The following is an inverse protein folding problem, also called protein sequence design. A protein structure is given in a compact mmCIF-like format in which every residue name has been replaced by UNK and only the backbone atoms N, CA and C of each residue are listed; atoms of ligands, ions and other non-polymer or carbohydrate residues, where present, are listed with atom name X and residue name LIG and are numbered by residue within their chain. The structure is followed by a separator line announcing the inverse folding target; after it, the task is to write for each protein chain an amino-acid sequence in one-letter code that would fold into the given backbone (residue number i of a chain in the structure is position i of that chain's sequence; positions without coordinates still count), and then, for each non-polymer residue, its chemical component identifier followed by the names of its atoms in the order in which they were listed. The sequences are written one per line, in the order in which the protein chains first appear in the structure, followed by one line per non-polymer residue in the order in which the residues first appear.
data_IF_723654665732
#
_entry.id   IF_723654665732
#
_cell.length_a   1.000
_cell.length_b   1.000
_cell.length_c   1.000
_cell.angle_alpha   90.00
_cell.angle_beta   90.00
_cell.angle_gamma   90.00
#
_symmetry.space_group_name_H-M   'P 1'
#
loop_
_entity.id
_entity.type
_entity.pdbx_description
1 polymer ?
#
# COMPACT_ATOMS: atom_id res chain seq x y z
N UNK A 1 -13.67 5.24 15.70
CA UNK A 1 -12.60 6.68 14.75
C UNK A 1 -13.46 7.66 13.94
N UNK A 2 -13.54 8.50 14.03
CA UNK A 2 -13.84 9.61 12.59
C UNK A 2 -13.52 9.00 11.65
N UNK A 3 -13.51 9.43 10.45
CA UNK A 3 -12.84 9.09 8.90
C UNK A 3 -11.46 9.88 9.09
N UNK A 4 -11.67 11.24 9.18
CA UNK A 4 -10.57 12.25 9.50
C UNK A 4 -9.49 11.68 10.68
N UNK A 5 -9.65 11.04 11.33
CA UNK A 5 -8.70 10.57 12.36
C UNK A 5 -7.90 9.09 12.04
N UNK A 6 -8.93 8.55 10.94
CA UNK A 6 -8.44 7.16 10.63
C UNK A 6 -7.12 7.63 9.34
N UNK A 7 -7.44 8.70 8.42
CA UNK A 7 -6.97 9.29 7.40
C UNK A 7 -5.59 9.60 7.94
N UNK A 8 -5.42 10.42 9.61
CA UNK A 8 -4.82 11.04 9.94
C UNK A 8 -3.63 9.64 10.43
N UNK A 9 -3.87 8.76 10.99
CA UNK A 9 -3.65 7.58 12.00
C UNK A 9 -2.66 6.37 10.07
N UNK A 10 -3.16 6.60 8.92
CA UNK A 10 -2.61 6.29 7.82
C UNK A 10 -1.47 6.76 7.02
N UNK A 11 -2.06 8.45 7.26
CA UNK A 11 -1.22 9.48 6.47
C UNK A 11 0.78 9.21 7.70
N UNK A 12 0.62 9.38 8.71
CA UNK A 12 1.84 8.98 10.11
C UNK A 12 2.29 8.14 9.56
N UNK A 13 1.54 6.69 8.73
CA UNK A 13 2.07 5.29 8.93
C UNK A 13 2.62 5.21 7.46
N UNK A 14 2.31 6.20 7.03
CA UNK A 14 2.52 6.55 5.26
C UNK A 14 4.16 7.43 5.11
N UNK A 15 4.33 7.98 6.30
CA UNK A 15 5.48 8.99 6.21
C UNK A 15 6.50 8.80 7.25
N UNK A 16 6.02 8.06 7.96
CA UNK A 16 7.19 7.43 9.33
C UNK A 16 7.45 5.62 8.99
N UNK A 17 6.78 5.07 8.20
CA UNK A 17 7.24 3.22 7.74
C UNK A 17 6.57 3.36 6.34
N UNK A 18 6.78 3.69 5.21
CA UNK A 18 6.17 3.71 4.06
C UNK A 18 6.86 2.85 3.29
N UNK A 19 7.32 1.52 3.57
CA UNK A 19 7.82 0.13 2.68
C UNK A 19 6.83 -0.61 3.71
N UNK A 20 6.73 -0.60 5.14
CA UNK A 20 5.42 -1.65 5.86
C UNK A 20 3.85 -1.21 5.40
N UNK A 21 4.01 0.23 5.17
CA UNK A 21 2.69 0.58 4.61
C UNK A 21 2.54 0.17 3.39
N UNK A 22 3.14 0.01 2.78
CA UNK A 22 2.96 -0.76 0.92
C UNK A 22 2.82 -2.22 1.00
N UNK A 23 4.01 -2.69 2.54
CA UNK A 23 3.54 -4.27 2.46
C UNK A 23 2.24 -4.65 3.10
N UNK A 24 1.60 -3.88 3.55
CA UNK A 24 0.17 -3.97 4.34
C UNK A 24 -0.66 -3.58 3.31
N UNK A 25 -0.46 -2.84 2.37
CA UNK A 25 -1.57 -2.25 0.64
C UNK A 25 -1.35 -3.71 0.25
N UNK A 26 -0.61 -4.42 -0.01
CA UNK A 26 -0.59 -5.44 -0.31
C UNK A 26 -0.94 -6.48 -0.09
N UNK A 27 -0.63 -6.85 0.95
CA UNK A 27 -1.21 -7.65 2.03
C UNK A 27 -2.74 -7.55 2.27
N UNK A 28 -3.41 -6.50 2.34
CA UNK A 28 -4.85 -6.12 2.29
C UNK A 28 -5.54 -6.42 0.78
N UNK A 29 -4.96 -6.92 -0.49
CA UNK A 29 -5.22 -6.52 -1.77
C UNK A 29 -5.23 -8.21 -2.25
N UNK A 30 -3.80 -8.62 -2.03
CA UNK A 30 -3.31 -9.95 -1.99
C UNK A 30 -4.07 -11.39 -1.09
N UNK A 31 -4.54 -10.77 -0.11
CA UNK A 31 -3.94 -11.47 1.01
C UNK A 31 -2.73 -12.02 1.23
N UNK A 32 -1.76 -11.86 1.07
CA UNK A 32 -0.50 -12.44 1.47
C UNK A 32 0.10 -12.42 2.36
N UNK A 33 0.06 -13.22 3.17
CA UNK A 33 1.08 -13.26 4.58
C UNK A 33 2.31 -13.39 4.74
N UNK A 34 3.26 -14.08 3.86
CA UNK A 34 4.13 -14.31 3.49
C UNK A 34 4.99 -13.52 3.37
N UNK A 35 6.02 -13.12 4.71
CA UNK A 35 6.99 -11.75 4.63
C UNK A 35 8.06 -12.16 3.77
N UNK A 36 8.59 -12.63 3.13
CA UNK A 36 9.18 -12.84 1.92
C UNK A 36 8.48 -12.40 0.41
N UNK A 37 7.51 -13.12 0.14
CA UNK A 37 6.85 -12.48 -0.71
C UNK A 37 6.45 -11.19 -0.77
N UNK A 38 5.85 -10.66 0.29
CA UNK A 38 5.46 -9.09 0.57
C UNK A 38 7.22 -8.23 0.30
N UNK A 39 7.89 -8.77 0.74
CA UNK A 39 9.61 -8.10 0.59
C UNK A 39 9.62 -8.26 -0.50
N UNK A 40 9.71 -9.33 -1.81
CA UNK A 40 9.74 -9.00 -3.12
C UNK A 40 8.83 -8.15 -3.80
N UNK A 41 7.40 -7.97 -3.75
CA UNK A 41 6.18 -7.54 -4.22
C UNK A 41 6.86 -6.26 -3.76
N UNK A 42 7.08 -5.29 -2.45
CA UNK A 42 7.90 -4.22 -2.20
C UNK A 42 8.52 -3.84 -3.35
N UNK A 43 9.18 -4.65 -3.33
CA UNK A 43 11.12 -4.18 -4.12
C UNK A 43 10.49 -3.81 -5.61
N UNK A 44 9.85 -4.89 -6.18
CA UNK A 44 8.78 -4.58 -7.80
C UNK A 44 8.17 -3.92 -7.81
N UNK A 45 7.42 -3.17 -6.60
CA UNK A 45 6.51 -2.08 -6.43
C UNK A 45 7.48 -0.64 -6.55
N UNK A 46 8.70 -0.85 -5.62
CA UNK A 46 9.61 0.49 -5.49
C UNK A 46 10.48 0.30 -6.72
N UNK A 47 10.82 -0.31 -7.59
CA UNK A 47 11.56 -0.38 -8.75
C UNK A 47 10.76 -0.26 -10.08
N UNK A 48 9.30 -0.48 -10.14
CA UNK A 48 8.67 0.06 -11.19
C UNK A 48 7.62 1.37 -11.09
N UNK A 49 8.08 2.24 -11.88
CA UNK A 49 7.35 3.09 -11.60
C UNK A 49 5.52 3.50 -11.67
N UNK A 50 4.80 2.48 -12.62
CA UNK A 50 4.17 1.89 -13.66
C UNK A 50 2.76 0.81 -12.11
N UNK A 51 3.83 0.39 -11.30
CA UNK A 51 2.72 0.16 -10.25
C UNK A 51 1.67 0.60 -9.43
N UNK A 52 0.58 0.28 -9.52
CA UNK A 52 -0.65 1.03 -8.34
C UNK A 52 -1.02 -0.40 -7.78
N UNK A 53 -1.05 -0.07 -6.60
CA UNK A 53 -1.95 -1.06 -5.17
C UNK A 53 -3.42 -0.94 -5.29
N UNK A 54 -4.06 0.39 -5.24
CA UNK A 54 -5.13 0.55 -4.79
C UNK A 54 -6.41 -0.20 -5.29
N UNK A 55 -6.16 -1.11 -6.66
CA UNK A 55 -6.95 -1.04 -8.09
C UNK A 55 -7.35 -0.22 -8.81
N UNK A 56 -6.96 -0.67 -10.40
CA UNK A 56 -7.30 -0.12 -11.62
C UNK A 56 -8.98 1.01 -11.25
N UNK A 57 -9.87 0.62 -10.39
CA UNK A 57 -11.06 0.57 -10.20
C UNK A 57 -11.19 2.34 -9.90
N UNK A 58 -9.89 2.92 -9.30
CA UNK A 58 -9.76 4.58 -8.63
C UNK A 58 -9.21 5.19 -9.57
N UNK A 59 -8.39 4.53 -11.17
CA UNK A 59 -8.09 5.10 -11.72
C UNK A 59 -9.24 6.26 -12.50
N UNK A 60 -9.24 7.76 -12.50
CA UNK A 60 -10.39 8.48 -12.69
C UNK A 60 -10.43 8.83 -14.18
N UNK A 61 -11.79 7.92 -14.36
CA UNK A 61 -12.49 8.22 -15.37
C UNK A 61 -12.64 9.74 -15.90
N UNK A 62 -12.08 10.08 -16.77
CA UNK A 62 -11.45 11.48 -17.12
C UNK A 62 -13.00 12.23 -17.68
#
# INVERSE_FOLDING_TARGET
MKYLEIVKIIDNIMDSDYKEFIKAMIYIEKNIKDELVLEKLYQEYYENEDINLLNDFFTEEK
#
